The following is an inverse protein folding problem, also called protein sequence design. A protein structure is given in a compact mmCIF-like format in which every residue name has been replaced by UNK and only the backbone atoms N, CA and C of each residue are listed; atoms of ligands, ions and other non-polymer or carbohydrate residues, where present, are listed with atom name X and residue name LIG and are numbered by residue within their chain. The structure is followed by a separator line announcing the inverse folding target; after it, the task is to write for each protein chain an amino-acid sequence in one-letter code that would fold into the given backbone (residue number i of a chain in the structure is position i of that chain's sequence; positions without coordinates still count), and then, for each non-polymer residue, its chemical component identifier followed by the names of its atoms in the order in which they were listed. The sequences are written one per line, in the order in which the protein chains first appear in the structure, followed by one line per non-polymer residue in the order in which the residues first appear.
data_IF_126400791541
#
_entry.id   IF_126400791541
#
_cell.length_a   1.000
_cell.length_b   1.000
_cell.length_c   1.000
_cell.angle_alpha   90.00
_cell.angle_beta   90.00
_cell.angle_gamma   90.00
#
_symmetry.space_group_name_H-M   'P 1'
#
loop_
_entity.id
_entity.type
_entity.pdbx_description
1 polymer ?
#
# COMPACT_ATOMS: atom_id res chain seq x y z
N UNK A 1 11.96 13.91 -28.57
CA UNK A 1 11.75 12.55 -27.17
C UNK A 1 10.86 12.64 -27.03
N UNK A 2 10.07 10.95 -27.08
CA UNK A 2 8.66 10.78 -26.76
C UNK A 2 8.77 10.92 -25.32
N UNK A 3 7.93 11.83 -24.98
CA UNK A 3 7.53 12.46 -23.40
C UNK A 3 7.35 10.62 -22.86
N UNK A 4 7.95 10.11 -22.07
CA UNK A 4 7.17 8.98 -21.20
C UNK A 4 6.40 9.05 -20.21
N UNK A 5 5.48 9.13 -20.74
CA UNK A 5 4.14 9.13 -19.71
C UNK A 5 4.15 8.51 -18.46
N UNK A 6 4.77 8.93 -17.53
CA UNK A 6 4.66 8.85 -16.00
C UNK A 6 3.64 9.64 -15.25
N UNK A 7 2.88 8.63 -14.39
CA UNK A 7 1.86 8.82 -13.56
C UNK A 7 1.83 8.74 -12.08
N UNK A 8 1.38 9.70 -11.15
CA UNK A 8 1.44 8.70 -9.65
C UNK A 8 0.55 7.78 -9.21
N UNK A 9 1.31 6.53 -8.35
CA UNK A 9 0.70 5.29 -8.30
C UNK A 9 0.71 5.31 -6.64
N UNK A 10 -0.09 4.74 -5.76
CA UNK A 10 -0.09 4.50 -4.90
C UNK A 10 -0.63 3.10 -4.48
N UNK A 11 0.59 2.47 -3.26
CA UNK A 11 0.24 1.64 -3.29
C UNK A 11 -0.37 1.34 -1.63
N UNK A 12 -1.26 1.05 -1.41
CA UNK A 12 -1.77 0.55 0.09
C UNK A 12 -1.47 -0.64 0.74
N UNK A 13 -0.64 -0.66 1.84
CA UNK A 13 -0.33 -2.39 2.65
C UNK A 13 -0.99 -2.29 3.98
N UNK A 14 -1.54 -3.51 4.01
CA UNK A 14 -1.95 -3.75 5.43
C UNK A 14 -1.83 -4.88 6.24
N UNK A 15 -1.31 -4.92 7.39
CA UNK A 15 -0.86 -6.38 8.02
C UNK A 15 -2.35 -7.08 8.16
N UNK A 16 -2.20 -8.23 7.63
CA UNK A 16 -3.35 -9.36 8.02
C UNK A 16 -3.44 -9.42 9.31
N UNK A 17 -4.80 -9.81 9.96
CA UNK A 17 -4.68 -10.06 11.56
C UNK A 17 -4.41 -11.40 11.86
N UNK A 18 -4.02 -12.20 11.31
CA UNK A 18 -3.40 -13.16 11.27
C UNK A 18 -1.45 -13.27 10.47
N UNK A 19 -1.34 -12.57 10.61
CA UNK A 19 0.35 -11.97 10.58
C UNK A 19 1.43 -12.20 11.55
N UNK A 20 2.23 -13.40 11.15
CA UNK A 20 3.15 -14.02 11.92
C UNK A 20 4.26 -12.95 11.95
N UNK A 21 4.84 -13.02 13.41
CA UNK A 21 5.88 -12.39 13.39
C UNK A 21 7.03 -12.93 13.00
N UNK A 22 7.11 -13.84 12.61
CA UNK A 22 8.61 -14.61 11.85
C UNK A 22 8.56 -14.33 10.11
N UNK A 23 7.24 -14.41 9.94
CA UNK A 23 6.87 -14.20 8.22
C UNK A 23 6.97 -12.74 8.11
N UNK A 24 6.90 -11.60 8.96
CA UNK A 24 7.50 -10.61 8.66
C UNK A 24 8.91 -10.45 8.89
N UNK A 25 9.32 -10.63 9.87
CA UNK A 25 11.17 -10.68 9.96
C UNK A 25 12.03 -10.96 8.72
N UNK A 26 11.14 -12.05 8.05
CA UNK A 26 12.20 -12.74 7.13
C UNK A 26 11.76 -12.26 5.85
N UNK A 27 10.39 -11.78 5.44
CA UNK A 27 10.35 -11.02 4.18
C UNK A 27 10.51 -9.57 4.43
N UNK A 28 11.17 -8.82 5.47
CA UNK A 28 11.34 -7.19 6.01
C UNK A 28 12.48 -6.73 5.27
N UNK A 29 13.94 -7.62 5.11
CA UNK A 29 14.92 -6.88 4.37
C UNK A 29 14.74 -7.18 3.26
N UNK A 30 14.23 -8.12 2.10
CA UNK A 30 13.47 -7.99 0.79
C UNK A 30 12.59 -6.92 0.59
N UNK A 31 11.52 -6.85 1.00
CA UNK A 31 10.93 -5.55 1.07
C UNK A 31 11.93 -3.73 1.35
N UNK A 32 12.32 -4.13 2.21
CA UNK A 32 13.22 -2.62 2.50
C UNK A 32 14.21 -2.67 1.30
N UNK A 33 14.49 -3.60 0.65
CA UNK A 33 15.47 -3.29 -0.77
C UNK A 33 14.85 -3.29 -1.72
N UNK A 34 13.35 -3.18 -1.88
CA UNK A 34 12.42 -2.95 -2.77
C UNK A 34 11.85 -1.28 -2.98
N UNK A 35 11.99 -1.07 -1.94
CA UNK A 35 11.71 0.41 -1.08
C UNK A 35 12.37 1.71 -1.85
N UNK A 36 13.88 0.63 -0.92
CA UNK A 36 14.93 1.34 -1.26
C UNK A 36 15.66 1.66 -2.53
N UNK A 37 15.63 0.67 -3.52
CA UNK A 37 15.74 0.83 -4.97
C UNK A 37 14.59 2.04 -5.74
N UNK A 38 14.11 1.77 -5.38
CA UNK A 38 12.74 3.17 -5.92
C UNK A 38 13.21 4.11 -5.11
N UNK A 39 13.34 4.75 -3.90
CA UNK A 39 14.08 5.76 -3.48
C UNK A 39 15.06 6.13 -4.18
N UNK A 40 16.17 5.13 -3.94
CA UNK A 40 17.31 5.66 -4.88
C UNK A 40 17.08 5.84 -6.39
N UNK A 41 16.09 5.48 -6.94
CA UNK A 41 15.77 5.56 -8.46
C UNK A 41 15.20 7.40 -8.93
N UNK A 42 14.79 7.43 -7.65
CA UNK A 42 13.92 8.88 -7.95
C UNK A 42 12.61 8.69 -7.92
N UNK A 43 12.14 7.70 -8.14
CA UNK A 43 10.79 7.32 -8.43
C UNK A 43 9.66 7.13 -7.19
N UNK A 44 10.25 7.14 -6.24
CA UNK A 44 9.41 7.25 -4.57
C UNK A 44 9.03 8.63 -4.40
N UNK A 45 7.75 8.98 -4.40
CA UNK A 45 7.66 10.23 -4.36
C UNK A 45 7.27 10.65 -2.79
N UNK A 46 6.49 9.55 -2.25
CA UNK A 46 6.43 9.57 -0.77
C UNK A 46 6.37 7.91 0.10
N UNK A 47 6.51 7.46 1.05
CA UNK A 47 6.10 6.39 1.67
C UNK A 47 6.14 6.46 2.75
N UNK A 48 5.19 5.93 4.02
CA UNK A 48 4.95 6.30 5.14
C UNK A 48 3.92 5.10 6.11
N UNK A 49 3.79 5.14 7.41
CA UNK A 49 2.68 4.82 7.89
C UNK A 49 2.07 5.26 8.25
N UNK A 50 0.46 5.14 8.48
CA UNK A 50 -0.90 5.52 9.19
C UNK A 50 -0.24 5.66 10.23
N UNK A 51 -1.60 6.39 11.10
CA UNK A 51 -1.49 6.43 12.54
C UNK A 51 -2.30 5.08 13.25
N UNK A 52 -2.67 3.99 12.60
CA UNK A 52 -3.16 3.03 13.10
C UNK A 52 -2.00 1.73 13.30
N UNK A 53 -0.95 2.06 13.23
CA UNK A 53 0.51 1.16 12.99
C UNK A 53 -0.15 -0.56 12.28
N UNK A 54 -0.45 -0.36 11.02
CA UNK A 54 -1.30 -1.81 10.38
C UNK A 54 -1.34 -1.00 8.93
N UNK A 55 -1.42 0.10 8.53
CA UNK A 55 -1.40 0.58 7.31
C UNK A 55 -0.51 1.14 7.10
N UNK A 56 0.03 1.10 5.82
CA UNK A 56 1.02 2.32 5.30
C UNK A 56 0.86 2.50 3.48
N UNK A 57 1.58 3.42 3.01
CA UNK A 57 1.09 4.05 2.13
C UNK A 57 2.53 4.31 1.24
N UNK A 58 2.53 3.93 0.32
CA UNK A 58 3.80 4.70 -0.81
C UNK A 58 3.31 4.92 -2.28
N UNK A 59 3.81 6.08 -2.48
CA UNK A 59 3.66 7.36 -3.75
C UNK A 59 4.76 6.96 -4.59
N UNK A 60 4.28 6.42 -6.10
CA UNK A 60 5.35 6.29 -7.07
C UNK A 60 4.75 7.28 -8.12
N UNK A 61 6.08 7.34 -8.89
CA UNK A 61 6.01 8.05 -10.48
C UNK A 61 6.44 6.97 -10.99
N UNK A 62 5.61 6.74 -11.77
CA UNK A 62 5.98 5.54 -12.83
C UNK A 62 5.22 5.44 -14.64
N UNK A 63 6.09 4.83 -15.45
CA UNK A 63 4.40 4.16 -16.14
C UNK A 63 4.37 2.99 -15.51
N UNK A 64 2.95 2.75 -16.30
CA UNK A 64 2.22 1.96 -15.95
C UNK A 64 2.68 0.15 -15.82
N UNK A 65 3.56 -0.16 -16.66
CA UNK A 65 4.35 -1.34 -16.81
C UNK A 65 5.15 -1.33 -15.24
N UNK A 66 5.88 -0.48 -15.09
CA UNK A 66 6.60 -0.44 -13.75
C UNK A 66 6.06 0.00 -12.85
N UNK A 67 4.97 0.43 -12.76
CA UNK A 67 3.59 0.24 -11.58
C UNK A 67 3.52 -0.96 -11.74
N UNK A 68 2.71 -1.55 -12.58
CA UNK A 68 2.51 -3.47 -12.25
C UNK A 68 3.48 -4.39 -11.84
N UNK A 69 5.12 -3.93 -12.40
CA UNK A 69 5.96 -4.78 -12.32
C UNK A 69 6.44 -4.34 -10.56
N UNK A 70 6.46 -3.71 -10.11
CA UNK A 70 6.91 -2.53 -8.79
C UNK A 70 5.60 -3.44 -7.83
N UNK A 71 4.76 -3.13 -8.59
CA UNK A 71 3.48 -3.92 -7.55
C UNK A 71 3.43 -5.24 -7.26
N UNK A 72 3.89 -6.55 -8.46
CA UNK A 72 3.80 -7.65 -8.28
C UNK A 72 5.13 -8.31 -7.63
N UNK A 73 6.12 -7.17 -7.47
CA UNK A 73 7.46 -7.88 -7.02
C UNK A 73 7.13 -7.34 -5.29
N UNK A 74 6.62 -6.43 -4.93
CA UNK A 74 6.10 -5.71 -3.39
C UNK A 74 5.07 -6.78 -2.81
N UNK A 75 4.06 -7.26 -3.20
CA UNK A 75 2.92 -8.25 -3.41
C UNK A 75 3.47 -9.47 -3.29
N UNK A 76 4.54 -10.37 -4.01
CA UNK A 76 4.93 -11.52 -4.05
C UNK A 76 5.24 -11.78 -2.55
N UNK A 77 6.08 -10.74 -2.48
CA UNK A 77 7.42 -10.51 -1.12
C UNK A 77 6.35 -10.75 0.11
N UNK A 78 5.31 -9.86 0.32
CA UNK A 78 4.71 -9.48 1.13
C UNK A 78 3.45 -10.07 1.63
N UNK A 79 2.70 -11.10 0.61
CA UNK A 79 1.47 -11.29 0.65
C UNK A 79 1.07 -12.87 1.78
N UNK A 80 2.19 -12.91 2.40
CA UNK A 80 1.92 -13.93 3.06
C UNK A 80 1.30 -13.25 4.71
N UNK A 81 1.41 -12.37 4.90
CA UNK A 81 1.23 -11.50 5.81
C UNK A 81 0.72 -9.67 5.84
N UNK A 82 0.71 -9.40 4.31
CA UNK A 82 -0.17 -8.28 4.08
C UNK A 82 -0.85 -7.97 3.13
N UNK A 83 -2.26 -7.38 3.28
CA UNK A 83 -2.97 -7.52 2.03
C UNK A 83 -2.43 -5.96 1.19
N UNK A 84 -2.32 -6.01 -0.44
CA UNK A 84 -1.86 -5.38 -0.85
C UNK A 84 -2.52 -4.89 -2.07
N UNK A 85 -2.30 -3.20 -2.46
CA UNK A 85 -3.36 -2.49 -3.55
C UNK A 85 -2.28 -1.52 -3.44
N UNK A 86 -2.66 -1.43 -5.36
CA UNK A 86 -2.51 -0.73 -6.37
C UNK A 86 -3.18 0.27 -6.94
N UNK A 87 -3.37 1.31 -6.81
CA UNK A 87 -4.12 2.36 -7.18
C UNK A 87 -3.58 3.73 -8.02
N UNK A 88 -3.99 4.06 -9.11
CA UNK A 88 -3.51 5.39 -10.08
C UNK A 88 -4.33 6.36 -8.98
N UNK A 89 -3.30 7.38 -9.16
CA UNK A 89 -3.46 8.71 -7.66
C UNK A 89 -4.92 9.13 -8.27
N UNK A 90 -5.15 9.36 -10.09
CA UNK A 90 -6.59 9.88 -10.27
C UNK A 90 -7.57 9.23 -9.31
N UNK A 91 -7.10 8.16 -9.04
CA UNK A 91 -8.55 7.20 -8.42
C UNK A 91 -8.97 7.63 -6.82
N UNK A 92 -8.19 8.53 -6.53
CA UNK A 92 -8.22 9.72 -5.04
C UNK A 92 -9.81 9.49 -4.73
N UNK A 93 -10.73 10.27 -5.41
CA UNK A 93 -11.91 10.63 -5.03
C UNK A 93 -12.59 9.06 -4.30
N UNK A 94 -12.52 7.71 -5.15
CA UNK A 94 -12.62 6.59 -4.97
C UNK A 94 -12.49 6.26 -2.84
N UNK A 95 -11.01 6.78 -2.74
CA UNK A 95 -10.67 6.50 -1.30
C UNK A 95 -11.36 6.86 -0.53
N UNK A 96 -11.69 8.03 -0.84
CA UNK A 96 -12.42 8.80 0.99
C UNK A 96 -13.92 8.49 0.54
N UNK A 97 -14.55 7.16 -0.32
CA UNK A 97 -16.01 6.37 -0.29
C UNK A 97 -15.50 5.16 0.34
N UNK A 98 -14.36 4.43 0.11
CA UNK A 98 -13.84 3.56 1.13
C UNK A 98 -13.53 3.95 2.58
N UNK A 99 -12.92 4.82 2.88
CA UNK A 99 -12.58 5.38 4.54
C UNK A 99 -14.44 5.08 5.15
N UNK A 100 -15.15 5.89 4.03
CA UNK A 100 -16.71 6.27 4.73
C UNK A 100 -17.12 4.68 4.86
N UNK A 101 -17.15 3.52 4.05
CA UNK A 101 -17.77 2.36 4.20
C UNK A 101 -17.15 1.70 5.40
N UNK A 102 -15.91 1.98 5.40
CA UNK A 102 -15.00 1.38 6.75
C UNK A 102 -16.09 1.64 8.20
N UNK A 103 -15.62 2.71 8.30
CA UNK A 103 -16.43 3.74 9.11
C UNK A 103 -18.03 3.61 9.48
N UNK A 104 -18.75 3.10 8.57
CA UNK A 104 -20.37 2.94 8.80
C UNK A 104 -20.34 1.42 9.53
N UNK A 105 -18.98 0.43 8.88
CA UNK A 105 -19.82 -0.75 9.64
C UNK A 105 -19.10 -1.04 11.00
N UNK A 106 -18.72 0.21 11.58
CA UNK A 106 -17.80 0.05 12.85
C UNK A 106 -18.87 0.87 13.70
N UNK A 107 -19.60 1.49 13.11
CA UNK A 107 -20.46 2.15 14.27
C UNK A 107 -21.64 1.56 14.59
N UNK A 108 -22.27 0.32 13.35
CA UNK A 108 -23.22 -0.69 13.92
C UNK A 108 -23.29 -1.58 14.69
N UNK A 109 -21.77 -1.82 15.44
CA UNK A 109 -21.67 -2.63 16.65
C UNK A 109 -21.40 -2.23 17.96
N UNK A 110 -22.14 -1.30 18.41
CA UNK A 110 -22.50 -1.05 19.95
C UNK A 110 -23.52 -0.91 20.21
N UNK A 111 -24.47 -2.13 20.99
CA UNK A 111 -25.56 -2.45 21.36
C UNK A 111 -25.33 -1.15 22.96
N UNK A 112 -25.98 -0.72 23.22
CA UNK A 112 -25.98 0.37 24.35
C UNK A 112 -26.34 -0.79 25.70
N UNK A 113 -25.68 -0.93 26.55
CA UNK A 113 -25.85 -1.69 27.36
C UNK A 113 -26.71 -0.69 28.30
N UNK A 114 -27.88 -0.83 28.56
CA UNK A 114 -28.62 -0.56 29.35
C UNK A 114 -28.39 -1.17 31.45
#
# INVERSE_FOLDING_TARGET
MEEINREPFVLVSVFKEDAKPEEIATAMPALSLIIDEWHNSGKMIWSGPFNDNKTSMSVIEATKSEAEEFYTKYNSTAEQFLSTYMYKWDAMPFLSLIGNKINQATLQITPEQQ
#
